data_IF_358816368358
#
_entry.id   IF_358816368358
#
_cell.length_a   1.000
_cell.length_b   1.000
_cell.length_c   1.000
_cell.angle_alpha   90.00
_cell.angle_beta   90.00
_cell.angle_gamma   90.00
#
_symmetry.space_group_name_H-M   'P 1'
#
loop_
_entity.id
_entity.type
_entity.pdbx_description
1 polymer ?
#
# COMPACT_ATOMS: atom_id res chain seq x y z
N UNK A 1 54.22 9.13 12.86
CA UNK A 1 53.93 7.54 13.57
C UNK A 1 52.47 8.34 14.14
N UNK A 2 51.38 8.35 13.97
CA UNK A 2 50.04 8.41 14.67
C UNK A 2 49.25 7.76 14.61
N UNK A 3 49.54 6.68 16.00
CA UNK A 3 48.27 5.56 16.49
C UNK A 3 47.47 6.01 16.49
N UNK A 4 46.58 5.69 15.81
CA UNK A 4 44.63 5.98 16.58
C UNK A 4 43.15 4.90 16.15
N UNK A 5 44.19 3.64 16.33
CA UNK A 5 43.31 2.24 15.38
C UNK A 5 42.26 2.41 16.22
N UNK A 6 42.17 3.13 17.91
CA UNK A 6 40.72 2.25 18.62
C UNK A 6 39.64 3.11 18.46
N UNK A 7 39.84 4.72 17.96
CA UNK A 7 38.41 5.41 17.87
C UNK A 7 37.43 4.75 16.57
N UNK A 8 38.26 4.17 15.32
CA UNK A 8 37.56 3.98 14.65
C UNK A 8 36.44 2.26 14.66
N UNK A 9 37.13 1.24 15.74
CA UNK A 9 36.65 0.26 16.27
C UNK A 9 35.23 0.84 17.19
N UNK A 10 34.89 1.59 17.97
CA UNK A 10 34.42 1.94 19.22
C UNK A 10 33.46 2.63 17.65
N UNK A 11 33.07 3.39 17.04
CA UNK A 11 32.18 3.96 16.64
C UNK A 11 31.72 2.95 15.30
N UNK A 12 32.17 2.07 14.96
CA UNK A 12 31.55 0.98 14.20
C UNK A 12 30.83 -0.09 14.67
N UNK A 13 31.01 -0.45 16.02
CA UNK A 13 30.63 -0.92 17.03
C UNK A 13 28.94 -0.11 17.86
N UNK A 14 29.34 1.22 17.69
CA UNK A 14 28.15 1.73 18.51
C UNK A 14 26.88 2.04 17.26
N UNK A 15 27.07 2.38 16.32
CA UNK A 15 26.44 1.87 15.21
C UNK A 15 25.70 0.57 14.62
N UNK A 16 26.29 -0.23 14.92
CA UNK A 16 25.94 -1.72 15.11
C UNK A 16 24.99 -2.35 15.97
N UNK A 17 24.92 -1.73 17.53
CA UNK A 17 23.72 -1.96 18.41
C UNK A 17 22.77 -0.89 18.24
N UNK A 18 22.56 0.39 17.87
CA UNK A 18 21.32 0.77 17.45
C UNK A 18 20.79 0.46 16.54
N UNK A 19 20.96 -0.22 15.33
CA UNK A 19 20.44 -0.97 14.10
C UNK A 19 19.45 -2.30 14.37
N UNK A 20 20.03 -2.32 16.37
CA UNK A 20 19.38 -3.92 16.80
C UNK A 20 17.68 -3.54 17.44
N UNK A 21 17.59 -2.18 18.00
CA UNK A 21 16.62 -2.32 18.83
C UNK A 21 15.02 -2.79 17.89
N UNK A 22 14.14 -3.07 18.64
CA UNK A 22 12.66 -3.46 17.90
C UNK A 22 12.02 -2.73 18.62
N UNK A 23 11.15 -2.29 18.13
CA UNK A 23 9.53 -1.87 18.75
C UNK A 23 8.46 -2.72 18.40
N UNK A 24 8.17 -2.59 19.56
CA UNK A 24 6.31 -3.56 19.73
C UNK A 24 5.53 -2.26 18.96
N UNK A 25 4.55 -3.02 17.85
CA UNK A 25 3.70 -2.09 16.94
C UNK A 25 2.36 -2.66 16.92
N UNK A 26 1.22 -2.02 17.42
CA UNK A 26 0.31 -2.80 17.61
C UNK A 26 -0.73 -2.15 16.38
N UNK A 27 -1.44 -2.64 15.29
CA UNK A 27 -2.03 -1.84 14.39
C UNK A 27 -3.44 -2.97 13.91
N UNK A 28 -4.25 -2.62 13.03
CA UNK A 28 -5.53 -3.53 12.55
C UNK A 28 -5.10 -3.67 10.85
N UNK A 29 -5.22 -4.83 10.45
CA UNK A 29 -4.99 -5.22 9.36
C UNK A 29 -6.58 -5.98 8.59
N UNK A 30 -6.93 -5.42 7.70
CA UNK A 30 -8.55 -6.41 7.32
C UNK A 30 -9.08 -6.51 8.39
N UNK A 31 -9.31 -5.53 9.48
CA UNK A 31 -10.24 -6.12 11.00
C UNK A 31 -9.78 -6.78 11.93
N UNK A 32 -8.35 -7.43 11.35
CA UNK A 32 -7.59 -8.70 12.04
C UNK A 32 -6.26 -7.44 12.93
N UNK A 33 -6.79 -7.53 14.57
CA UNK A 33 -5.51 -6.86 15.29
C UNK A 33 -4.37 -7.88 15.20
N UNK A 34 -3.31 -7.18 14.83
CA UNK A 34 -1.19 -7.49 14.78
C UNK A 34 -1.04 -6.99 15.21
N UNK A 35 0.07 -7.64 16.20
CA UNK A 35 1.38 -6.97 17.30
C UNK A 35 2.46 -7.81 16.56
N UNK A 36 3.42 -6.67 16.34
CA UNK A 36 4.87 -6.68 15.40
C UNK A 36 5.96 -6.22 15.97
N UNK A 37 7.05 -6.62 16.09
CA UNK A 37 8.12 -6.44 16.32
C UNK A 37 8.87 -5.91 15.07
N UNK A 38 9.00 -4.70 15.10
CA UNK A 38 9.43 -3.74 13.89
C UNK A 38 10.77 -2.64 14.10
N UNK A 39 11.79 -2.85 13.21
CA UNK A 39 12.86 -1.96 13.25
C UNK A 39 12.88 -0.36 13.18
N UNK A 40 13.22 0.63 13.49
CA UNK A 40 12.89 2.05 13.69
C UNK A 40 12.70 2.23 11.86
N UNK A 41 13.86 2.18 11.30
CA UNK A 41 13.56 2.09 9.90
C UNK A 41 12.89 1.34 8.66
N UNK A 42 11.78 0.10 9.75
CA UNK A 42 11.24 -0.41 8.43
C UNK A 42 10.26 0.15 7.98
N UNK A 43 10.18 -0.10 6.39
CA UNK A 43 9.06 0.44 6.01
C UNK A 43 7.80 -0.52 6.11
N UNK A 44 6.68 -0.33 5.84
CA UNK A 44 4.95 -0.81 6.17
C UNK A 44 5.18 -2.22 5.59
N UNK A 45 5.36 -1.70 3.98
CA UNK A 45 5.27 -2.60 3.08
C UNK A 45 6.02 -3.67 2.82
N UNK A 46 7.01 -3.94 4.02
CA UNK A 46 7.91 -5.54 4.47
C UNK A 46 7.33 -5.99 5.42
N UNK A 47 6.73 -5.22 6.61
CA UNK A 47 5.87 -6.05 7.55
C UNK A 47 4.65 -6.84 6.91
N UNK A 48 3.96 -6.00 6.16
CA UNK A 48 2.72 -6.45 5.75
C UNK A 48 3.24 -7.96 4.84
N UNK A 49 3.85 -7.62 3.69
CA UNK A 49 4.21 -8.53 2.88
C UNK A 49 4.73 -9.57 3.74
N UNK A 50 6.06 -9.22 4.08
CA UNK A 50 7.05 -10.43 4.68
C UNK A 50 6.46 -11.26 5.83
N UNK A 51 6.35 -10.31 6.52
CA UNK A 51 5.90 -10.65 8.17
C UNK A 51 4.34 -11.32 8.43
N UNK A 52 3.62 -10.30 7.47
CA UNK A 52 2.18 -10.97 7.88
C UNK A 52 1.21 -11.43 6.47
N UNK A 53 2.57 -11.84 5.22
CA UNK A 53 2.08 -12.61 4.29
C UNK A 53 1.26 -12.25 3.43
N UNK A 54 0.99 -10.46 3.44
CA UNK A 54 0.14 -10.03 2.43
C UNK A 54 0.79 -10.04 0.59
N UNK A 55 0.44 -10.52 0.18
CA UNK A 55 1.31 -10.81 -1.42
C UNK A 55 0.49 -9.61 -2.37
N UNK A 56 -0.69 -9.37 -2.02
CA UNK A 56 -1.03 -8.10 -3.04
C UNK A 56 -0.10 -6.96 -3.19
N UNK A 57 0.41 -6.42 -1.86
CA UNK A 57 1.74 -5.04 -1.59
C UNK A 57 2.86 -5.62 -2.29
N UNK A 58 2.84 -4.94 -3.48
CA UNK A 58 4.18 -5.29 -4.93
C UNK A 58 5.42 -4.02 -4.31
N UNK A 59 6.68 -4.34 -4.73
CA UNK A 59 7.03 -3.88 -5.06
C UNK A 59 8.18 -3.16 -6.10
N UNK A 60 7.49 -2.60 -7.42
CA UNK A 60 8.03 -2.06 -8.43
C UNK A 60 9.14 -1.55 -8.40
N UNK A 61 8.90 -0.51 -7.83
CA UNK A 61 10.40 0.77 -7.83
C UNK A 61 11.20 0.35 -6.67
N UNK A 62 11.53 -0.36 -5.63
CA UNK A 62 12.16 -0.80 -5.14
C UNK A 62 12.45 -0.20 -3.92
N UNK A 63 10.97 0.58 -3.35
CA UNK A 63 11.09 1.16 -2.73
C UNK A 63 10.73 3.00 -2.66
N UNK A 64 11.64 3.33 -3.93
CA UNK A 64 11.55 4.53 -4.04
C UNK A 64 9.75 5.80 -3.82
N UNK A 65 8.85 5.09 -4.01
CA UNK A 65 7.51 6.00 -3.73
C UNK A 65 6.67 6.66 -5.33
N UNK A 66 7.41 5.70 -6.20
CA UNK A 66 7.36 6.13 -7.87
C UNK A 66 6.37 5.38 -7.91
N UNK A 67 5.88 4.60 -7.87
CA UNK A 67 4.70 3.37 -9.16
C UNK A 67 3.29 3.21 -8.24
N UNK A 68 3.32 3.51 -7.26
CA UNK A 68 1.77 3.03 -6.34
C UNK A 68 1.74 1.31 -6.37
N UNK A 69 2.41 0.41 -6.42
CA UNK A 69 2.34 -1.05 -6.25
C UNK A 69 1.83 -1.26 -5.60
N UNK A 70 2.50 -0.48 -4.08
CA UNK A 70 2.43 -0.86 -3.18
C UNK A 70 1.15 0.11 -2.29
N UNK A 71 0.52 0.48 -2.34
CA UNK A 71 -0.59 1.76 -2.11
C UNK A 71 -1.32 0.70 -1.01
N UNK A 72 -1.75 0.87 -0.14
CA UNK A 72 -2.52 0.78 1.24
C UNK A 72 -3.48 1.80 1.54
N UNK A 73 -4.76 1.57 1.94
CA UNK A 73 -5.53 2.62 2.97
C UNK A 73 -5.29 2.24 4.08
N UNK A 74 -4.82 3.55 4.65
CA UNK A 74 -4.67 3.76 6.11
C UNK A 74 -5.88 4.84 6.98
N UNK A 75 -6.08 4.35 7.61
CA UNK A 75 -6.84 5.11 8.60
C UNK A 75 -8.03 6.25 7.14
N UNK A 76 -8.69 5.05 6.46
CA UNK A 76 -9.32 5.68 5.52
C UNK A 76 -8.63 6.91 4.07
N UNK A 77 -7.29 6.39 4.22
CA UNK A 77 -6.74 7.30 2.60
C UNK A 77 -5.74 6.52 2.03
N UNK A 78 -5.77 6.57 1.05
CA UNK A 78 -4.54 5.77 0.40
C UNK A 78 -2.60 6.66 0.31
N UNK A 79 -1.88 5.46 1.00
CA UNK A 79 -0.42 5.56 1.37
C UNK A 79 0.04 4.41 0.19
N UNK A 80 1.61 5.34 0.23
CA UNK A 80 2.42 4.29 -0.74
C UNK A 80 3.07 3.97 1.26
N UNK A 81 2.88 2.51 1.07
CA UNK A 81 4.13 1.40 2.20
C UNK A 81 4.66 1.68 2.51
N UNK A 82 5.60 1.58 1.08
CA UNK A 82 7.17 1.72 0.63
C UNK A 82 7.92 3.11 1.49
N UNK A 83 7.08 4.21 1.52
CA UNK A 83 7.68 4.95 2.21
C UNK A 83 6.81 5.29 3.62
N UNK A 84 6.19 4.66 4.28
CA UNK A 84 5.65 4.33 5.42
C UNK A 84 6.33 4.03 6.39
N UNK A 85 6.87 4.14 7.49
CA UNK A 85 7.73 3.37 8.81
C UNK A 85 6.77 3.08 9.51
N UNK A 86 6.65 1.73 9.68
CA UNK A 86 5.51 0.79 10.56
C UNK A 86 5.78 1.16 11.64
N UNK A 87 7.23 2.01 12.65
CA UNK A 87 6.63 2.41 13.91
C UNK A 87 5.96 3.37 14.02
N UNK A 88 5.60 4.07 12.91
CA UNK A 88 4.48 5.09 12.95
C UNK A 88 2.69 5.09 12.30
N UNK A 89 2.89 3.59 12.61
CA UNK A 89 1.63 2.81 12.14
C UNK A 89 1.02 2.43 13.28
N UNK A 90 1.68 2.58 14.65
CA UNK A 90 0.65 2.10 16.27
C UNK A 90 -0.46 2.55 15.78
N UNK A 91 -1.61 1.79 16.25
CA UNK A 91 -3.25 2.39 16.08
C UNK A 91 -4.00 2.26 14.94
N UNK A 92 -3.16 2.45 14.20
CA UNK A 92 -3.60 2.65 12.45
C UNK A 92 -4.59 1.58 12.18
N UNK A 93 -5.65 1.54 11.35
CA UNK A 93 -6.49 1.00 10.53
C UNK A 93 -6.30 0.58 8.82
N UNK A 94 -5.52 -0.55 8.69
CA UNK A 94 -4.78 -0.61 7.55
C UNK A 94 -6.06 -1.43 6.34
N UNK A 95 -6.23 -1.40 5.34
CA UNK A 95 -7.32 -1.90 4.16
C UNK A 95 -6.17 -2.27 3.72
N UNK A 96 -5.78 -3.81 2.91
CA UNK A 96 -5.15 -3.96 1.76
C UNK A 96 -6.12 -4.97 0.75
N UNK A 97 -5.57 -5.14 -0.14
CA UNK A 97 -6.43 -5.83 -1.38
C UNK A 97 -6.84 -7.17 -1.34
N UNK A 98 -6.31 -7.94 -0.44
CA UNK A 98 -6.67 -9.00 0.24
C UNK A 98 -8.06 -8.85 0.62
N UNK A 99 -8.13 -7.85 1.64
CA UNK A 99 -9.24 -7.46 2.22
C UNK A 99 -10.74 -7.26 1.70
N UNK A 100 -10.10 -6.09 0.39
CA UNK A 100 -11.28 -5.70 -0.41
C UNK A 100 -11.77 -6.69 -0.98
N UNK A 101 -10.58 -7.86 -1.33
CA UNK A 101 -11.76 -9.28 -2.42
C UNK A 101 -12.54 -10.07 -1.33
N UNK A 102 -12.19 -10.12 -0.29
CA UNK A 102 -13.14 -10.67 0.70
C UNK A 102 -14.21 -9.68 1.15
N UNK A 103 -14.59 -8.84 0.90
CA UNK A 103 -15.55 -7.95 1.14
C UNK A 103 -16.82 -7.66 0.32
N UNK A 104 -16.85 -8.15 -0.94
CA UNK A 104 -17.66 -8.24 -2.01
C UNK A 104 -17.84 -6.84 -2.27
N UNK A 105 -17.24 -6.24 -2.44
CA UNK A 105 -17.18 -4.23 -3.48
C UNK A 105 -17.41 -4.48 -4.73
N UNK A 106 -17.84 -3.71 -4.86
CA UNK A 106 -18.31 -3.43 -6.67
C UNK A 106 -17.32 -3.21 -7.60
N UNK A 107 -16.19 -3.04 -6.91
CA UNK A 107 -15.09 -2.58 -6.86
C UNK A 107 -14.56 -3.99 -8.03
N UNK A 108 -14.47 -4.93 -7.48
CA UNK A 108 -13.63 -5.96 -7.39
C UNK A 108 -14.64 -7.02 -8.74
N UNK A 109 -15.82 -6.85 -9.02
CA UNK A 109 -16.52 -7.54 -10.22
C UNK A 109 -16.17 -6.68 -11.03
N UNK A 110 -16.72 -5.11 -11.24
CA UNK A 110 -16.13 -4.07 -12.19
C UNK A 110 -14.63 -4.80 -12.93
N UNK A 111 -13.56 -4.84 -12.10
CA UNK A 111 -12.16 -5.29 -12.52
C UNK A 111 -12.65 -6.43 -13.09
N UNK A 112 -13.16 -7.47 -12.87
CA UNK A 112 -12.96 -8.81 -12.93
C UNK A 112 -13.79 -8.80 -14.37
N UNK A 113 -14.84 -8.07 -14.36
CA UNK A 113 -15.99 -8.13 -15.67
C UNK A 113 -14.97 -6.95 -17.05
N UNK A 114 -14.43 -6.49 -16.49
CA UNK A 114 -13.85 -4.88 -17.42
C UNK A 114 -12.58 -5.93 -17.63
N UNK A 115 -12.09 -6.78 -17.41
CA UNK A 115 -10.87 -7.35 -17.90
C UNK A 115 -9.47 -6.36 -17.46
N UNK A 116 -9.78 -5.88 -16.64
CA UNK A 116 -8.71 -4.75 -16.25
C UNK A 116 -7.15 -5.23 -16.45
N UNK A 117 -6.86 -6.65 -15.62
CA UNK A 117 -5.70 -7.10 -15.55
C UNK A 117 -4.91 -7.45 -16.74
N UNK A 118 -4.52 -7.02 -17.09
CA UNK A 118 -3.07 -7.78 -18.15
C UNK A 118 -2.18 -8.96 -17.62
N UNK A 119 -0.71 -8.02 -16.83
CA UNK A 119 -0.31 -9.03 -16.02
C UNK A 119 -0.30 -9.07 -14.63
N UNK A 120 -1.36 -8.08 -14.28
CA UNK A 120 -2.19 -7.70 -12.44
C UNK A 120 -1.43 -7.28 -12.16
N UNK A 121 0.09 -7.02 -11.94
CA UNK A 121 1.15 -6.49 -10.80
C UNK A 121 0.67 -5.32 -10.12
N UNK A 122 -0.30 -4.56 -11.21
CA UNK A 122 -0.15 -3.07 -10.86
C UNK A 122 -1.59 -2.90 -10.23
N UNK A 123 -2.87 -3.86 -10.38
CA UNK A 123 -3.99 -4.32 -9.76
C UNK A 123 -4.32 -3.87 -8.54
N UNK A 124 -3.75 -4.62 -7.31
CA UNK A 124 -3.41 -4.21 -6.14
C UNK A 124 -3.53 -2.85 -5.70
N UNK A 125 -2.85 -1.63 -5.73
CA UNK A 125 -2.68 -0.53 -6.17
C UNK A 125 -3.54 0.40 -7.07
N UNK A 126 -3.69 0.00 -7.77
CA UNK A 126 -5.23 0.89 -8.77
C UNK A 126 -6.17 0.45 -8.14
N UNK A 127 -6.69 -0.42 -7.62
CA UNK A 127 -7.77 -0.72 -6.94
C UNK A 127 -8.26 -0.32 -6.01
N UNK A 128 -7.04 -0.41 -4.36
CA UNK A 128 -7.25 0.57 -3.20
C UNK A 128 -7.16 1.60 -3.44
N UNK A 129 -6.46 2.68 -4.62
CA UNK A 129 -6.62 3.69 -4.95
C UNK A 129 -7.79 4.26 -5.45
N UNK A 130 -8.77 3.42 -6.07
CA UNK A 130 -10.09 3.53 -6.69
C UNK A 130 -10.56 3.20 -5.76
N UNK A 131 -10.74 2.40 -4.32
CA UNK A 131 -11.50 2.33 -3.31
C UNK A 131 -11.65 3.46 -2.78
N UNK A 132 -10.30 4.24 -2.26
CA UNK A 132 -10.68 5.31 -1.43
C UNK A 132 -10.84 6.66 -2.02
N UNK A 133 -10.72 6.73 -3.92
CA UNK A 133 -11.86 7.98 -4.43
C UNK A 133 -13.52 7.42 -4.29
N UNK A 134 -14.00 6.61 -4.48
CA UNK A 134 -15.07 6.10 -4.11
C UNK A 134 -16.15 6.09 -3.04
N UNK A 135 -15.26 6.06 -1.86
CA UNK A 135 -15.58 6.35 -0.70
C UNK A 135 -15.86 7.48 -0.30
N UNK A 136 -15.02 8.51 -1.08
CA UNK A 136 -15.58 9.61 -0.75
C UNK A 136 -16.49 10.65 -1.43
N UNK A 137 -16.12 10.01 -3.00
CA UNK A 137 -17.03 10.65 -4.19
C UNK A 137 -17.20 9.44 -5.44
N UNK A 138 -18.69 8.60 -4.67
CA UNK A 138 -19.29 7.74 -5.79
C UNK A 138 -19.72 8.10 -7.32
N UNK A 139 -19.31 9.09 -7.39
CA UNK A 139 -19.91 9.56 -8.94
C UNK A 139 -18.62 10.27 -9.28
N UNK A 140 -17.56 9.97 -9.47
CA UNK A 140 -16.36 10.47 -10.05
C UNK A 140 -16.20 10.56 -11.45
N UNK A 141 -15.94 12.10 -11.78
CA UNK A 141 -15.87 12.73 -13.72
C UNK A 141 -14.13 11.55 -13.36
N UNK A 142 -14.24 11.37 -14.90
CA UNK A 142 -12.98 11.02 -15.83
C UNK A 142 -11.44 11.83 -15.24
N UNK A 143 -11.71 13.05 -15.01
CA UNK A 143 -10.60 13.53 -14.51
C UNK A 143 -10.44 13.78 -13.22
N UNK A 144 -11.39 13.31 -12.38
CA UNK A 144 -10.98 12.93 -10.92
C UNK A 144 -10.42 12.00 -10.81
N UNK A 145 -11.06 10.46 -11.57
CA UNK A 145 -10.27 8.83 -11.35
C UNK A 145 -8.95 9.74 -11.93
N UNK A 146 -8.06 10.13 -12.90
CA UNK A 146 -6.95 10.00 -13.35
C UNK A 146 -6.03 11.02 -12.23
N UNK A 147 -6.84 11.92 -11.86
CA UNK A 147 -6.18 12.76 -10.79
C UNK A 147 -5.71 11.66 -9.59
N UNK A 148 -6.70 11.07 -8.97
CA UNK A 148 -6.72 10.27 -8.07
C UNK A 148 -5.58 9.00 -8.42
N UNK A 149 -5.44 8.42 -9.83
CA UNK A 149 -4.92 7.02 -10.33
C UNK A 149 -3.49 7.89 -10.56
N UNK A 150 -3.24 9.20 -10.45
CA UNK A 150 -1.38 9.77 -10.69
C UNK A 150 -0.46 9.21 -10.16
N UNK A 151 -1.01 8.78 -8.99
CA UNK A 151 0.54 7.54 -8.03
C UNK A 151 0.57 6.54 -9.14
N UNK A 152 0.28 6.30 -9.67
CA UNK A 152 -0.35 4.63 -10.12
C UNK A 152 0.41 4.17 -11.14
N UNK A 153 1.01 3.69 -11.46
CA UNK A 153 2.24 2.84 -12.89
C UNK A 153 1.54 1.83 -12.86
N UNK A 154 0.75 1.68 -14.64
CA UNK A 154 0.40 0.65 -14.93
C UNK A 154 1.60 0.35 -16.69
N UNK A 155 2.66 -0.61 -16.23
CA UNK A 155 3.40 -1.04 -17.66
C UNK A 155 2.42 -1.23 -19.06
N UNK A 156 1.63 -2.25 -18.45
CA UNK A 156 0.68 -2.49 -19.68
C UNK A 156 -0.08 -1.59 -20.41
N UNK A 157 0.03 -0.39 -20.25
CA UNK A 157 -0.94 0.61 -20.29
C UNK A 157 -2.11 0.76 -20.65
N UNK A 158 -2.91 -0.13 -19.59
CA UNK A 158 -4.54 -0.53 -19.53
C UNK A 158 -5.45 -0.09 -18.44
N UNK A 159 -4.91 1.88 -18.94
CA UNK A 159 -5.27 2.93 -18.13
C UNK A 159 -6.62 3.37 -18.30
N UNK A 160 -7.21 3.11 -19.73
CA UNK A 160 -8.21 3.28 -20.10
C UNK A 160 -10.05 2.67 -19.58
N UNK A 161 -8.93 1.20 -19.21
CA UNK A 161 -9.90 -0.04 -18.94
C UNK A 161 -10.39 0.31 -17.06
N UNK A 162 -9.18 0.75 -16.73
CA UNK A 162 -9.05 0.85 -15.48
C UNK A 162 -10.18 1.77 -15.03
N UNK A 163 -10.22 3.49 -15.93
CA UNK A 163 -11.16 4.36 -15.66
C UNK A 163 -12.07 4.07 -15.70
N UNK A 164 -12.85 3.24 -16.84
CA UNK A 164 -14.58 2.57 -17.11
C UNK A 164 -14.72 2.22 -16.07
N UNK A 165 -13.69 1.24 -15.24
CA UNK A 165 -14.58 -0.22 -14.38
C UNK A 165 -14.44 0.51 -13.21
N UNK A 166 -13.75 1.62 -12.92
CA UNK A 166 -14.59 2.75 -11.46
C UNK A 166 -15.26 3.49 -12.00
N UNK A 167 -15.78 3.84 -12.75
CA UNK A 167 -16.80 4.73 -13.17
C UNK A 167 -18.42 3.46 -12.62
N UNK A 168 -18.51 2.32 -13.28
CA UNK A 168 -19.11 1.28 -13.41
C UNK A 168 -19.23 0.80 -11.75
N UNK A 169 -18.13 0.80 -11.30
CA UNK A 169 -17.91 0.58 -9.63
C UNK A 169 -18.69 1.44 -9.15
N UNK A 170 -18.59 2.76 -9.20
CA UNK A 170 -19.08 4.22 -8.63
C UNK A 170 -20.60 3.92 -9.23
N UNK A 171 -21.26 3.89 -10.11
CA UNK A 171 -22.32 3.83 -10.90
C UNK A 171 -23.30 2.21 -9.67
N UNK A 172 -22.61 1.03 -9.91
CA UNK A 172 -23.33 -0.02 -9.02
C UNK A 172 -23.10 0.57 -7.26
N UNK A 173 -22.36 0.86 -6.49
CA UNK A 173 -22.19 1.61 -5.25
C UNK A 173 -23.61 2.35 -5.07
N UNK A 174 -24.13 3.25 -6.44
CA UNK A 174 -24.98 4.35 -5.95
C UNK A 174 -26.18 3.77 -6.04
N UNK A 175 -26.28 2.81 -6.59
CA UNK A 175 -28.01 2.17 -7.03
C UNK A 175 -28.12 0.58 -5.96
N UNK A 176 -26.71 1.17 -4.86
CA UNK A 176 -27.06 -0.70 -3.92
C UNK A 176 -27.59 1.14 -2.67
N UNK A 177 -27.25 1.76 -2.39
CA UNK A 177 -28.19 2.96 -1.71
C UNK A 177 -29.59 3.42 -2.03
#
# INVERSE_FOLDING_TARGET
MIKDNNTSKAITQATHQETLQKYDVKFTVNGKECNVKVKANQPLRDVLRRKLGLTSIKDMCGGQGACGSCTVIMNGRPILSCSTLAVDCDGAVIETAEGLADSNHPLVDTYVMNWTAQCGYCTPGFILTAKALLDHNPNPTVDDIKEALGGNICRCGNYHVHIKAIQEAGQKIRERK
#
